data_IF_235194386853
#
_entry.id   IF_235194386853
#
_cell.length_a   1.000
_cell.length_b   1.000
_cell.length_c   1.000
_cell.angle_alpha   90.00
_cell.angle_beta   90.00
_cell.angle_gamma   90.00
#
_symmetry.space_group_name_H-M   'P 1'
#
loop_
_entity.id
_entity.type
_entity.pdbx_description
1 polymer ?
#
# COMPACT_ATOMS: atom_id res chain seq x y z
N UNK A 1 -5.63 11.04 1.22
CA UNK A 1 -6.27 12.34 2.02
C UNK A 1 -6.63 12.56 3.28
N UNK A 2 -7.18 11.28 3.99
CA UNK A 2 -7.63 11.38 5.63
C UNK A 2 -8.17 12.29 5.72
N UNK A 3 -9.11 12.82 5.28
CA UNK A 3 -10.35 13.28 5.15
C UNK A 3 -11.30 11.99 4.94
N UNK A 4 -12.84 12.78 5.42
CA UNK A 4 -13.73 12.01 5.10
C UNK A 4 -14.66 12.05 4.49
N UNK A 5 -15.11 11.01 3.84
CA UNK A 5 -15.99 11.04 2.64
C UNK A 5 -16.99 12.60 1.98
N UNK A 6 -17.47 12.84 3.20
CA UNK A 6 -18.48 14.43 3.77
C UNK A 6 -17.70 14.97 3.12
N UNK A 7 -16.52 15.32 3.65
CA UNK A 7 -15.45 16.56 3.73
C UNK A 7 -14.65 16.55 2.24
N UNK A 8 -15.06 15.09 1.24
CA UNK A 8 -14.73 14.78 -0.26
C UNK A 8 -16.04 15.49 -0.92
N UNK A 9 -17.27 15.33 -0.79
CA UNK A 9 -18.01 16.08 -1.70
C UNK A 9 -18.31 17.80 -1.13
N UNK A 10 -17.89 18.25 0.26
CA UNK A 10 -17.82 19.23 0.23
C UNK A 10 -16.91 20.01 -0.19
N UNK A 11 -15.84 19.62 -1.01
CA UNK A 11 -14.96 20.18 -1.39
C UNK A 11 -14.60 20.95 -2.78
N UNK A 12 -14.65 22.05 -2.70
CA UNK A 12 -14.55 23.05 -4.33
C UNK A 12 -13.99 22.36 -5.21
N UNK A 13 -14.03 22.31 -6.50
CA UNK A 13 -12.98 21.98 -7.40
C UNK A 13 -12.20 22.09 -7.82
N UNK A 14 -11.46 23.47 -7.19
CA UNK A 14 -10.79 24.10 -7.06
C UNK A 14 -9.50 23.39 -6.48
N UNK A 15 -9.69 22.57 -5.20
CA UNK A 15 -8.51 21.99 -4.78
C UNK A 15 -8.82 20.90 -5.25
N UNK A 16 -9.64 20.07 -6.38
CA UNK A 16 -8.90 18.81 -7.08
C UNK A 16 -8.27 19.24 -7.34
N UNK A 17 -8.26 20.44 -8.33
CA UNK A 17 -6.98 20.41 -9.49
C UNK A 17 -5.64 20.99 -8.70
N UNK A 18 -5.37 21.32 -7.24
CA UNK A 18 -4.04 21.95 -6.81
C UNK A 18 -3.94 20.50 -6.18
N UNK A 19 -4.83 19.71 -5.73
CA UNK A 19 -4.12 18.07 -5.33
C UNK A 19 -3.63 17.05 -7.01
N UNK A 20 -4.56 17.21 -7.89
CA UNK A 20 -4.28 16.62 -9.26
C UNK A 20 -2.81 17.16 -9.77
N UNK A 21 -2.40 18.84 -9.37
CA UNK A 21 -1.28 19.01 -9.85
C UNK A 21 -0.38 18.74 -8.30
N UNK A 22 -0.34 19.00 -7.33
CA UNK A 22 0.33 18.13 -6.07
C UNK A 22 0.89 16.83 -6.62
N UNK A 23 -0.29 15.94 -6.98
CA UNK A 23 0.09 14.65 -6.83
C UNK A 23 1.43 14.55 -8.46
N UNK A 24 1.12 15.36 -9.15
CA UNK A 24 2.00 14.90 -10.45
C UNK A 24 3.38 15.52 -10.29
N UNK A 25 3.51 16.57 -9.72
CA UNK A 25 4.46 16.94 -9.07
C UNK A 25 4.98 15.98 -8.44
N UNK A 26 5.18 15.38 -7.63
CA UNK A 26 5.17 13.77 -6.85
C UNK A 26 5.80 14.45 -5.91
N UNK A 27 5.89 15.96 -5.11
CA UNK A 27 6.28 15.95 -3.66
C UNK A 27 6.87 15.50 -2.50
N UNK A 28 6.94 13.90 -2.47
CA UNK A 28 7.72 12.80 -1.77
C UNK A 28 8.55 12.23 -2.86
N UNK A 29 8.47 12.07 -4.13
CA UNK A 29 9.28 11.98 -4.81
C UNK A 29 8.87 10.10 -5.08
N UNK A 30 9.32 8.62 -5.27
CA UNK A 30 9.41 7.79 -5.09
C UNK A 30 9.91 7.09 -4.00
N UNK A 31 9.48 7.81 -2.58
CA UNK A 31 9.38 7.24 -1.32
C UNK A 31 8.79 5.79 -0.88
N UNK A 32 7.37 6.16 -1.33
CA UNK A 32 6.49 4.87 -1.44
C UNK A 32 7.35 3.52 -1.66
N UNK A 33 7.92 3.73 -2.99
CA UNK A 33 8.96 2.59 -3.61
C UNK A 33 9.95 2.24 -3.20
N UNK A 34 10.63 3.26 -3.03
CA UNK A 34 11.69 3.24 -2.01
C UNK A 34 11.78 1.93 -1.06
N UNK A 35 10.76 2.75 0.28
CA UNK A 35 10.33 2.00 1.40
C UNK A 35 9.55 0.73 1.07
N UNK A 36 9.19 0.40 0.06
CA UNK A 36 8.52 -1.04 -0.53
C UNK A 36 10.15 -1.78 -1.34
N UNK A 37 10.79 -1.12 -1.78
CA UNK A 37 11.81 -1.69 -2.39
C UNK A 37 13.04 -2.19 -1.01
N UNK A 38 13.13 -1.33 0.08
CA UNK A 38 13.92 -1.68 0.56
C UNK A 38 13.54 -2.62 1.91
N UNK A 39 12.00 -2.62 2.33
CA UNK A 39 11.60 -3.59 2.57
C UNK A 39 11.67 -5.35 2.02
N UNK A 40 11.76 -5.35 0.79
CA UNK A 40 11.30 -6.50 -0.22
C UNK A 40 13.26 -6.87 0.21
N UNK A 41 14.21 -5.92 -0.38
CA UNK A 41 15.72 -5.96 0.06
C UNK A 41 16.11 -6.46 1.48
N UNK A 42 15.56 -6.28 2.44
CA UNK A 42 15.45 -6.65 4.07
C UNK A 42 15.06 -8.10 4.04
N UNK A 43 13.75 -8.68 3.46
CA UNK A 43 13.23 -10.02 3.51
C UNK A 43 14.56 -10.83 2.73
N UNK A 44 14.48 -10.26 1.33
CA UNK A 44 15.35 -11.36 1.01
C UNK A 44 17.14 -11.38 1.48
N UNK A 45 17.36 -10.11 2.26
CA UNK A 45 18.71 -10.27 3.18
C UNK A 45 18.73 -10.99 4.23
N UNK A 46 17.23 -10.92 4.98
CA UNK A 46 16.94 -11.95 6.28
C UNK A 46 17.17 -13.52 5.77
N UNK A 47 16.26 -14.11 4.26
CA UNK A 47 16.32 -15.40 4.37
C UNK A 47 17.99 -15.65 3.98
N UNK A 48 18.46 -14.81 3.56
CA UNK A 48 19.91 -15.35 2.65
C UNK A 48 21.23 -15.21 3.70
N UNK A 49 20.54 -14.23 4.41
CA UNK A 49 22.19 -14.19 5.67
C UNK A 49 22.48 -15.46 6.62
N UNK A 50 21.41 -16.61 6.43
CA UNK A 50 22.29 -17.51 7.22
C UNK A 50 21.31 -18.75 7.22
N UNK A 51 22.07 -19.72 6.52
CA UNK A 51 21.22 -20.98 5.91
C UNK A 51 20.85 -22.06 7.37
N UNK A 52 21.13 -22.09 8.24
CA UNK A 52 20.93 -22.68 9.57
C UNK A 52 19.80 -21.61 10.21
N UNK A 53 19.41 -20.33 10.39
CA UNK A 53 18.35 -19.48 10.47
C UNK A 53 17.36 -19.68 10.63
N UNK A 54 16.38 -19.76 11.05
CA UNK A 54 14.77 -19.85 11.03
C UNK A 54 14.45 -18.73 9.80
N UNK A 55 13.79 -19.08 8.76
CA UNK A 55 13.09 -17.82 7.56
C UNK A 55 12.28 -17.01 8.68
N UNK A 56 12.86 -15.71 8.26
CA UNK A 56 11.98 -14.65 9.44
C UNK A 56 10.18 -14.51 8.35
N UNK A 57 9.19 -14.89 9.59
CA UNK A 57 7.91 -15.35 8.92
C UNK A 57 7.11 -13.88 8.71
N UNK A 58 6.53 -13.89 7.49
CA UNK A 58 5.65 -12.88 7.35
C UNK A 58 4.76 -11.80 8.48
N UNK A 59 4.49 -12.50 9.29
CA UNK A 59 3.33 -12.44 10.60
C UNK A 59 4.07 -10.99 11.39
N UNK A 60 6.04 -11.39 11.07
CA UNK A 60 6.48 -10.36 12.06
C UNK A 60 6.90 -9.05 11.37
N UNK A 61 6.41 -8.72 9.85
CA UNK A 61 6.72 -8.07 9.69
C UNK A 61 5.48 -7.06 9.15
N UNK A 62 4.24 -7.75 9.05
CA UNK A 62 2.40 -7.79 8.71
C UNK A 62 1.72 -8.18 10.05
N UNK A 63 1.87 -6.83 10.95
CA UNK A 63 0.92 -7.87 12.20
C UNK A 63 -0.40 -8.26 11.89
N UNK A 64 -0.82 -7.29 10.66
CA UNK A 64 -2.36 -7.53 9.97
C UNK A 64 -2.79 -8.88 9.87
N UNK A 65 -1.49 -9.87 9.20
CA UNK A 65 -1.93 -11.23 8.62
C UNK A 65 -1.65 -12.18 9.59
N UNK A 66 -1.44 -11.70 10.80
CA UNK A 66 -1.64 -12.66 12.44
C UNK A 66 -2.59 -13.42 12.80
N UNK A 67 -3.89 -11.87 12.45
CA UNK A 67 -5.11 -12.45 12.92
C UNK A 67 -5.67 -12.95 11.80
N UNK A 68 -6.23 -14.38 11.27
CA UNK A 68 -7.04 -14.73 10.58
C UNK A 68 -8.02 -14.27 9.95
N UNK A 69 -8.87 -13.39 10.94
CA UNK A 69 -10.36 -12.83 11.32
C UNK A 69 -10.02 -11.20 10.17
N UNK A 70 -8.65 -11.18 9.70
CA UNK A 70 -8.28 -9.55 9.13
C UNK A 70 -8.66 -10.04 7.60
N UNK A 71 -8.19 -11.62 7.23
CA UNK A 71 -8.34 -11.91 5.39
C UNK A 71 -9.52 -11.75 5.40
N UNK A 72 -10.84 -12.27 6.10
CA UNK A 72 -12.05 -12.47 5.87
C UNK A 72 -12.77 -11.06 5.78
N UNK A 73 -12.36 -9.82 6.16
CA UNK A 73 -12.77 -8.50 5.98
C UNK A 73 -11.89 -7.78 5.40
N UNK A 74 -10.85 -8.47 4.19
CA UNK A 74 -10.39 -7.89 3.49
C UNK A 74 -10.75 -8.10 1.71
N UNK A 75 -12.02 -9.12 1.91
CA UNK A 75 -12.25 -9.14 0.49
C UNK A 75 -13.60 -8.27 0.12
N UNK A 76 -13.75 -7.37 0.82
CA UNK A 76 -14.40 -5.95 0.66
C UNK A 76 -13.89 -4.76 0.51
N UNK A 77 -12.47 -4.87 -0.03
CA UNK A 77 -11.56 -3.98 -0.66
C UNK A 77 -10.95 -4.23 -1.80
N UNK A 78 -12.25 -4.59 -3.21
CA UNK A 78 -12.24 -4.61 -4.11
C UNK A 78 -11.26 -3.43 -5.12
N UNK A 79 -10.08 -3.75 -5.13
CA UNK A 79 -8.86 -2.13 -5.69
C UNK A 79 -9.66 -2.09 -6.97
N UNK A 80 -10.30 -2.40 -7.87
CA UNK A 80 -10.95 -2.57 -9.13
C UNK A 80 -9.90 -3.06 -10.23
N UNK A 81 -9.16 -3.61 -9.70
CA UNK A 81 -7.42 -4.38 -10.77
C UNK A 81 -8.75 -5.01 -11.84
N UNK A 82 -9.18 -6.00 -11.24
CA UNK A 82 -9.82 -7.11 -11.50
C UNK A 82 -10.52 -6.73 -13.02
N UNK A 83 -11.64 -5.58 -12.74
CA UNK A 83 -12.58 -4.78 -13.91
C UNK A 83 -11.69 -3.90 -14.80
N UNK A 84 -10.19 -3.53 -14.09
CA UNK A 84 -9.00 -2.36 -15.16
C UNK A 84 -8.71 -3.63 -16.10
N UNK A 85 -8.78 -4.92 -15.87
CA UNK A 85 -7.89 -6.06 -16.67
C UNK A 85 -9.15 -6.50 -17.74
N UNK A 86 -10.40 -6.57 -17.32
CA UNK A 86 -11.42 -7.42 -17.91
C UNK A 86 -11.60 -6.83 -19.02
N UNK A 87 -11.33 -5.15 -19.20
CA UNK A 87 -11.14 -3.59 -20.22
C UNK A 87 -10.44 -4.06 -21.35
N UNK A 88 -9.39 -4.95 -21.13
CA UNK A 88 -8.31 -4.92 -22.11
C UNK A 88 -8.50 -5.90 -23.35
#
# INVERSE_FOLDING_TARGET
MGKTLSEIEAMPERHLQEYEQFYQEQPFGLWREDYRTAQIAYLLAAINSDPKKDSPKLTEFMPFFADQSAVENNQDFDDGSEMFLAQR
#
